data_IF_334915116336
#
_entry.id   IF_334915116336
#
_cell.length_a   1.000
_cell.length_b   1.000
_cell.length_c   1.000
_cell.angle_alpha   90.00
_cell.angle_beta   90.00
_cell.angle_gamma   90.00
#
_symmetry.space_group_name_H-M   'P 1'
#
loop_
_entity.id
_entity.type
_entity.pdbx_description
1 polymer ?
#
# COMPACT_ATOMS: atom_id res chain seq x y z
N UNK A 1 -4.99 10.06 10.96
CA UNK A 1 -5.15 10.44 9.71
C UNK A 1 -5.52 9.64 8.50
N UNK A 2 -6.14 10.28 7.36
CA UNK A 2 -6.79 9.98 6.29
C UNK A 2 -5.79 9.01 5.20
N UNK A 3 -5.93 8.13 4.27
CA UNK A 3 -5.09 7.53 3.36
C UNK A 3 -5.54 8.13 2.03
N UNK A 4 -4.91 8.28 1.26
CA UNK A 4 -5.23 9.45 -0.46
C UNK A 4 -6.12 8.42 -1.40
N UNK A 5 -5.65 6.69 -0.83
CA UNK A 5 -6.08 6.00 -1.95
C UNK A 5 -7.00 5.08 -0.56
N UNK A 6 -8.28 4.08 -1.31
CA UNK A 6 -9.00 3.31 -0.66
C UNK A 6 -8.19 1.97 -0.70
N UNK A 7 -7.52 1.44 -1.64
CA UNK A 7 -6.97 0.38 -1.23
C UNK A 7 -6.04 -0.55 0.06
N UNK A 8 -6.87 -1.84 0.14
CA UNK A 8 -6.07 -2.41 1.09
C UNK A 8 -4.19 -1.92 1.89
N UNK A 9 -4.05 -2.02 3.14
CA UNK A 9 -3.05 -1.72 3.02
C UNK A 9 -2.46 -2.44 4.59
N UNK A 10 -1.49 -3.33 4.47
CA UNK A 10 -1.53 -4.45 5.64
C UNK A 10 0.14 -3.72 5.78
N UNK A 11 -0.06 -3.39 7.31
CA UNK A 11 1.56 -2.98 7.90
C UNK A 11 1.66 -4.07 9.02
N UNK A 12 2.88 -4.70 9.10
CA UNK A 12 3.38 -5.53 10.29
C UNK A 12 4.84 -5.50 10.47
N UNK A 13 4.88 -5.39 11.79
CA UNK A 13 6.21 -5.32 12.10
C UNK A 13 7.34 -6.90 11.49
N UNK A 14 8.49 -6.31 11.29
CA UNK A 14 9.29 -7.28 10.96
C UNK A 14 10.37 -7.56 11.82
N UNK A 15 10.77 -8.50 12.42
CA UNK A 15 11.83 -8.69 13.87
C UNK A 15 13.02 -9.00 12.82
N UNK A 16 13.33 -9.56 11.79
CA UNK A 16 14.95 -9.20 10.56
C UNK A 16 15.08 -8.07 10.18
N UNK A 17 14.26 -7.14 10.24
CA UNK A 17 14.66 -6.10 9.60
C UNK A 17 14.23 -4.73 10.59
N UNK A 18 13.91 -5.22 11.70
CA UNK A 18 13.58 -4.33 13.14
C UNK A 18 12.73 -3.20 12.33
N UNK A 19 11.64 -3.20 11.64
CA UNK A 19 10.83 -2.18 11.13
C UNK A 19 9.66 -2.50 10.69
N UNK A 20 8.23 -1.79 10.69
CA UNK A 20 7.34 -2.01 9.92
C UNK A 20 7.33 -2.21 8.57
N UNK A 21 6.47 -2.92 8.23
CA UNK A 21 6.23 -3.10 6.55
C UNK A 21 4.93 -3.02 6.31
N UNK A 22 4.59 -2.01 5.47
CA UNK A 22 3.33 -1.68 4.76
C UNK A 22 3.60 -2.63 2.95
N UNK A 23 2.64 -3.04 2.87
CA UNK A 23 2.12 -3.98 1.49
C UNK A 23 0.75 -3.74 1.31
N UNK A 24 0.49 -3.75 -0.03
CA UNK A 24 -0.96 -3.46 -1.15
C UNK A 24 -1.22 -4.48 -1.44
N UNK A 25 -1.52 -5.63 -1.15
CA UNK A 25 -1.81 -7.06 -1.92
C UNK A 25 -2.74 -6.79 -3.05
N UNK A 26 -3.17 -6.19 -3.34
CA UNK A 26 -3.99 -5.56 -4.39
C UNK A 26 -3.06 -4.98 -6.00
N UNK A 27 -2.48 -4.32 -5.70
CA UNK A 27 -1.23 -4.10 -6.82
C UNK A 27 -0.49 -4.88 -6.63
N UNK A 28 0.06 -5.99 -6.39
CA UNK A 28 1.20 -6.98 -6.72
C UNK A 28 1.93 -7.03 -5.20
N UNK A 29 2.50 -8.35 -5.07
CA UNK A 29 3.16 -9.12 -4.07
C UNK A 29 4.72 -8.05 -3.95
N UNK A 30 4.86 -7.22 -5.01
CA UNK A 30 6.47 -6.72 -4.79
C UNK A 30 6.28 -5.07 -4.23
N UNK A 31 5.01 -4.93 -3.95
CA UNK A 31 4.40 -3.34 -3.38
C UNK A 31 4.85 -3.52 -2.32
N UNK A 32 5.77 -3.17 -1.82
CA UNK A 32 6.11 -2.38 -0.31
C UNK A 32 6.84 -1.49 0.42
N UNK A 33 6.58 -1.07 1.09
CA UNK A 33 7.16 0.37 1.86
C UNK A 33 7.96 -0.42 3.50
N UNK A 34 8.69 0.36 4.28
CA UNK A 34 9.30 0.25 5.17
C UNK A 34 9.04 1.55 6.17
N UNK A 35 8.73 1.04 6.98
CA UNK A 35 8.73 2.70 8.27
C UNK A 35 9.29 2.22 9.43
N UNK A 36 9.87 3.16 10.39
CA UNK A 36 10.09 2.87 11.78
C UNK A 36 9.08 2.58 12.70
N UNK A 37 7.44 3.16 12.32
CA UNK A 37 6.28 3.89 13.02
C UNK A 37 5.35 3.24 11.75
N UNK A 38 4.12 2.94 12.17
CA UNK A 38 2.86 2.57 11.48
C UNK A 38 2.73 3.84 10.70
N UNK A 39 2.95 4.54 11.24
CA UNK A 39 2.56 6.17 10.35
C UNK A 39 3.69 6.76 9.49
N UNK A 40 4.74 6.09 9.59
CA UNK A 40 5.97 6.32 8.33
C UNK A 40 5.26 5.03 7.57
N UNK A 41 5.52 3.70 7.90
CA UNK A 41 5.56 2.81 6.61
C UNK A 41 3.85 2.94 5.95
N UNK A 42 2.96 4.04 6.27
CA UNK A 42 2.48 4.42 5.63
C UNK A 42 2.10 5.38 5.42
N UNK A 43 2.79 6.51 5.18
CA UNK A 43 3.09 7.32 4.80
C UNK A 43 3.78 7.04 3.01
N UNK A 44 5.05 6.45 3.37
CA UNK A 44 6.08 5.71 2.30
C UNK A 44 5.00 4.56 1.30
N UNK A 45 3.99 4.03 1.71
CA UNK A 45 3.37 3.24 1.25
C UNK A 45 1.74 3.68 0.46
N UNK A 46 2.17 5.16 0.86
CA UNK A 46 1.14 6.14 -0.25
C UNK A 46 1.70 6.60 -1.11
N UNK A 47 3.23 6.79 -0.86
CA UNK A 47 3.99 7.69 -2.08
C UNK A 47 4.18 6.37 -3.18
N UNK A 48 4.49 4.74 -2.52
CA UNK A 48 4.87 3.93 -3.70
C UNK A 48 3.07 3.94 -4.49
N UNK A 49 1.96 3.59 -3.75
CA UNK A 49 1.32 3.77 -4.61
C UNK A 49 0.93 4.63 -5.63
N UNK A 50 1.00 5.50 -5.41
CA UNK A 50 0.92 6.77 -6.20
C UNK A 50 1.66 6.60 -7.43
N UNK A 51 2.90 6.25 -7.36
CA UNK A 51 4.01 5.82 -8.13
C UNK A 51 3.70 4.69 -9.07
N UNK A 52 3.08 3.63 -8.28
CA UNK A 52 2.77 2.31 -9.21
C UNK A 52 1.49 2.82 -9.82
N UNK A 53 0.06 3.65 -9.43
CA UNK A 53 -0.56 4.22 -10.31
C UNK A 53 -0.08 5.10 -12.02
N UNK A 54 0.62 6.07 -11.31
CA UNK A 54 1.29 6.82 -12.61
C UNK A 54 1.93 5.65 -13.51
N UNK A 55 2.71 4.42 -12.70
CA UNK A 55 3.21 3.70 -14.15
C UNK A 55 2.50 2.56 -14.93
N UNK A 56 1.06 2.25 -14.33
CA UNK A 56 -0.52 1.68 -15.13
C UNK A 56 -0.69 2.78 -15.96
N UNK A 57 -0.66 3.96 -15.49
CA UNK A 57 -1.41 5.27 -16.46
C UNK A 57 -0.42 5.55 -17.86
N UNK A 58 0.82 5.83 -17.55
CA UNK A 58 2.08 5.54 -18.50
C UNK A 58 1.65 4.50 -19.64
N UNK A 59 2.00 3.31 -18.99
CA UNK A 59 1.26 2.12 -20.09
C UNK A 59 0.40 1.76 -20.68
N UNK A 60 -0.41 2.98 -20.26
CA UNK A 60 -1.91 2.68 -20.80
C UNK A 60 -2.89 1.51 -20.18
N UNK A 61 -1.84 0.93 -19.32
CA UNK A 61 -3.11 -0.15 -19.03
C UNK A 61 -4.32 0.45 -17.25
N UNK A 62 -4.65 -0.61 -16.94
CA UNK A 62 -5.93 -0.12 -15.84
C UNK A 62 -4.90 -1.17 -14.66
N UNK A 63 -4.97 0.08 -13.46
CA UNK A 63 -4.78 -0.43 -12.17
C UNK A 63 -6.30 -1.73 -11.82
N UNK A 64 -5.60 -2.68 -11.01
CA UNK A 64 -6.37 -3.61 -9.98
C UNK A 64 -6.88 -2.42 -9.13
N UNK A 65 -8.59 -2.85 -9.14
CA UNK A 65 -9.60 -2.05 -8.46
C UNK A 65 -9.64 -2.53 -6.95
N UNK A 66 -9.30 -0.96 -5.69
CA UNK A 66 -9.28 -1.35 -4.53
C UNK A 66 -10.48 -2.56 -3.83
N UNK A 67 -10.39 -3.10 -2.64
CA UNK A 67 -10.94 -4.12 -2.24
C UNK A 67 -11.50 -3.77 -1.15
N UNK A 68 -12.87 -3.01 -1.57
CA UNK A 68 -13.35 -2.65 -0.51
C UNK A 68 -14.18 -3.42 0.20
N UNK A 69 -14.15 -3.78 1.74
CA UNK A 69 -15.12 -4.50 2.71
C UNK A 69 -16.43 -4.27 2.41
N UNK A 70 -17.63 -5.36 1.90
CA UNK A 70 -18.67 -4.59 1.88
C UNK A 70 -19.09 -5.18 3.31
N UNK A 71 -19.13 -3.68 4.53
CA UNK A 71 -19.95 -4.17 5.86
C UNK A 71 -19.90 -5.00 6.08
N UNK A 72 -18.68 -5.24 7.78
CA UNK A 72 -18.50 -5.78 8.28
C UNK A 72 -20.32 -5.97 8.85
N UNK A 73 -20.56 -7.61 8.92
CA UNK A 73 -21.94 -8.08 9.35
C UNK A 73 -22.18 -8.05 11.18
#
# INVERSE_FOLDING_TARGET
MKTKYEYTINIEYSEPDKCYIARVPELGEYISAFGETYEDALKEIQDVIELTLQSYSNDGLKPPKPKAIKKAM
#
